data_IF_638372799379
#
_entry.id   IF_638372799379
#
_cell.length_a   1.000
_cell.length_b   1.000
_cell.length_c   1.000
_cell.angle_alpha   90.00
_cell.angle_beta   90.00
_cell.angle_gamma   90.00
#
_symmetry.space_group_name_H-M   'P 1'
#
loop_
_entity.id
_entity.type
_entity.pdbx_description
1 polymer ?
#
# COMPACT_ATOMS: atom_id res chain seq x y z
N UNK A 1 -5.86 13.03 1.25
CA UNK A 1 -4.63 11.51 1.72
C UNK A 1 -5.25 9.83 1.89
N UNK A 2 -4.42 9.60 1.23
CA UNK A 2 -5.09 8.40 0.95
C UNK A 2 -4.70 7.07 1.20
N UNK A 3 -3.29 6.75 1.72
CA UNK A 3 -2.68 5.68 2.88
C UNK A 3 -1.38 6.22 3.37
N UNK A 4 -1.00 6.18 4.65
CA UNK A 4 -0.22 6.31 5.05
C UNK A 4 0.44 4.94 6.37
N UNK A 5 1.26 4.75 6.45
CA UNK A 5 1.66 3.85 7.31
C UNK A 5 3.31 3.08 8.24
N UNK A 6 3.38 3.67 9.52
CA UNK A 6 4.79 3.88 10.04
C UNK A 6 4.90 2.29 10.44
N UNK A 7 5.69 2.28 10.72
CA UNK A 7 6.88 0.87 10.50
C UNK A 7 8.15 1.18 11.78
N UNK A 8 8.81 0.30 11.96
CA UNK A 8 9.68 -0.13 12.50
C UNK A 8 10.61 -0.25 11.45
N UNK A 9 11.68 0.39 10.91
CA UNK A 9 13.07 -0.10 10.25
C UNK A 9 14.00 -0.24 10.44
N UNK A 10 13.80 -2.00 10.08
CA UNK A 10 15.46 -3.16 10.85
C UNK A 10 16.14 -2.85 9.63
N UNK A 11 15.39 -3.26 8.14
CA UNK A 11 16.29 -3.60 7.24
C UNK A 11 15.39 -2.90 5.95
N UNK A 12 15.94 -2.06 5.20
CA UNK A 12 15.51 -1.52 4.28
C UNK A 12 14.69 -2.24 2.81
N UNK A 13 15.24 -3.76 2.86
CA UNK A 13 14.81 -4.48 1.67
C UNK A 13 13.72 -5.09 2.23
N UNK A 14 13.63 -5.79 3.33
CA UNK A 14 12.72 -6.74 3.96
C UNK A 14 11.41 -5.76 4.52
N UNK A 15 11.61 -5.26 5.40
CA UNK A 15 10.34 -4.13 5.84
C UNK A 15 9.98 -3.13 4.95
N UNK A 16 10.04 -2.67 4.15
CA UNK A 16 9.22 -1.97 2.44
C UNK A 16 8.50 -2.60 1.82
N UNK A 17 8.52 -3.87 1.71
CA UNK A 17 8.05 -5.17 0.34
C UNK A 17 7.12 -5.25 1.25
N UNK A 18 6.47 -5.86 2.54
CA UNK A 18 5.41 -5.85 3.34
C UNK A 18 4.52 -5.40 2.79
N UNK A 19 5.05 -3.54 3.47
CA UNK A 19 4.10 -2.57 3.40
C UNK A 19 3.71 -2.15 1.65
N UNK A 20 4.29 -2.08 0.96
CA UNK A 20 3.71 -2.88 -0.44
C UNK A 20 2.82 -3.75 -0.91
N UNK A 21 3.15 -4.58 -0.53
CA UNK A 21 1.92 -5.76 -0.72
C UNK A 21 0.51 -5.81 -0.21
N UNK A 22 0.87 -5.10 1.43
CA UNK A 22 -0.58 -4.95 1.51
C UNK A 22 -1.48 -3.66 1.36
N UNK A 23 -0.48 -2.64 0.74
CA UNK A 23 -0.94 -1.86 0.25
C UNK A 23 -2.17 -2.00 -1.12
N UNK A 24 -1.34 -2.81 -2.19
CA UNK A 24 -1.40 -3.00 -3.32
C UNK A 24 -2.73 -4.21 -3.39
N UNK A 25 -2.58 -5.50 -2.34
CA UNK A 25 -3.13 -6.57 -1.53
C UNK A 25 -5.12 -5.66 -1.51
N UNK A 26 -4.82 -4.63 -0.91
CA UNK A 26 -6.32 -3.95 -0.44
C UNK A 26 -7.19 -3.14 -1.25
N UNK A 27 -7.95 -3.06 -1.99
CA UNK A 27 -9.09 -2.23 -2.83
C UNK A 27 -9.13 -1.11 -2.17
N UNK A 28 -9.92 -1.50 -0.91
CA UNK A 28 -10.36 -0.78 0.17
C UNK A 28 -8.67 0.61 0.60
N UNK A 29 -7.84 0.16 0.85
CA UNK A 29 -6.70 1.00 1.04
C UNK A 29 -6.40 1.91 -0.36
N UNK A 30 -6.41 1.80 -1.57
CA UNK A 30 -6.26 2.17 -2.97
C UNK A 30 -7.48 2.66 -3.36
N UNK A 31 -8.23 2.90 -2.26
CA UNK A 31 -9.94 4.07 -2.81
C UNK A 31 -9.43 5.20 -2.01
N UNK A 32 -9.69 6.23 -2.56
CA UNK A 32 -9.66 7.71 -2.26
C UNK A 32 -10.77 7.54 -1.64
N UNK A 33 -11.07 7.85 -0.36
CA UNK A 33 -12.24 8.22 0.62
C UNK A 33 -13.16 9.61 -0.20
N UNK A 34 -12.32 10.39 -0.92
CA UNK A 34 -12.89 12.13 -1.37
C UNK A 34 -13.22 12.12 -2.47
N UNK A 35 -13.12 11.02 -3.13
CA UNK A 35 -13.33 11.36 -4.80
C UNK A 35 -13.90 9.73 -5.36
N UNK A 36 -14.00 8.93 -4.63
CA UNK A 36 -14.02 6.96 -5.01
C UNK A 36 -13.12 6.48 -5.98
N UNK A 37 -11.86 7.43 -6.43
CA UNK A 37 -11.40 6.73 -7.13
C UNK A 37 -10.27 5.72 -6.71
N UNK A 38 -10.40 4.67 -7.48
CA UNK A 38 -9.11 3.45 -6.97
C UNK A 38 -8.10 2.88 -7.54
N UNK A 39 -6.89 3.42 -6.99
CA UNK A 39 -5.86 3.10 -8.01
C UNK A 39 -5.20 1.43 -8.64
N UNK A 40 -4.98 1.60 -9.51
CA UNK A 40 -4.85 0.48 -9.91
C UNK A 40 -4.02 -0.66 -9.45
N UNK A 41 -3.32 -1.59 -9.15
CA UNK A 41 -2.92 -3.03 -8.74
C UNK A 41 -1.64 -2.78 -9.71
N UNK A 42 -0.71 -3.40 -8.98
CA UNK A 42 0.45 -3.58 -9.24
C UNK A 42 1.08 -5.07 -9.56
N UNK A 43 1.59 -6.03 -10.67
CA UNK A 43 1.61 -7.25 -10.45
C UNK A 43 2.21 -7.72 -9.50
N UNK A 44 3.83 -7.09 -9.39
CA UNK A 44 4.82 -7.16 -8.91
C UNK A 44 4.52 -7.27 -7.17
N UNK A 45 3.37 -7.06 -6.38
CA UNK A 45 3.18 -6.72 -5.44
C UNK A 45 1.88 -7.90 -5.08
N UNK A 46 1.24 -8.45 -6.04
CA UNK A 46 0.01 -9.26 -5.64
C UNK A 46 0.29 -10.83 -6.61
#
# INVERSE_FOLDING_TARGET
>A
KLYEEYFHLNSIENDFLPVFRKYYASEELRTCKECGTVMEQDPRFV
#
